data_IF_902859221475
#
_entry.id   IF_902859221475
#
_cell.length_a   1.000
_cell.length_b   1.000
_cell.length_c   1.000
_cell.angle_alpha   90.00
_cell.angle_beta   90.00
_cell.angle_gamma   90.00
#
_symmetry.space_group_name_H-M   'P 1'
#
loop_
_entity.id
_entity.type
_entity.pdbx_description
1 polymer ?
#
# COMPACT_ATOMS: atom_id res chain seq x y z
N UNK A 1 29.73 -31.58 17.97
CA UNK A 1 28.72 -31.71 16.97
C UNK A 1 28.46 -30.67 15.65
N UNK A 2 27.53 -30.97 15.03
CA UNK A 2 27.85 -30.02 13.77
C UNK A 2 25.52 -30.34 13.31
N UNK A 3 24.94 -28.95 14.09
CA UNK A 3 23.95 -28.81 14.09
C UNK A 3 23.07 -28.58 12.98
N UNK A 4 22.39 -29.26 12.17
CA UNK A 4 21.53 -28.96 10.80
C UNK A 4 20.28 -28.28 11.36
N UNK A 5 20.18 -26.79 10.77
CA UNK A 5 19.28 -25.88 10.97
C UNK A 5 18.46 -25.37 10.10
N UNK A 6 17.23 -25.50 9.71
CA UNK A 6 16.55 -25.00 8.31
C UNK A 6 16.43 -23.13 8.09
N UNK A 7 17.23 -22.64 7.13
CA UNK A 7 17.08 -21.15 7.01
C UNK A 7 15.93 -20.93 5.70
N UNK A 8 15.10 -20.75 5.77
CA UNK A 8 14.43 -20.43 4.70
C UNK A 8 14.53 -21.88 3.47
N UNK A 9 14.95 -21.67 2.27
CA UNK A 9 14.31 -22.86 1.81
C UNK A 9 15.76 -23.76 2.01
N UNK A 10 17.20 -23.67 2.79
CA UNK A 10 18.00 -24.61 2.65
C UNK A 10 18.40 -25.00 4.04
N UNK A 11 19.23 -25.66 4.09
CA UNK A 11 20.18 -25.88 5.74
C UNK A 11 21.66 -25.31 5.72
N UNK A 12 21.89 -24.95 6.86
CA UNK A 12 22.89 -24.65 7.47
C UNK A 12 23.20 -25.06 8.63
N UNK A 13 24.76 -25.44 8.19
CA UNK A 13 25.17 -26.07 9.49
C UNK A 13 26.24 -24.93 10.49
N UNK A 14 25.43 -25.50 11.40
CA UNK A 14 26.68 -24.84 12.82
C UNK A 14 27.44 -26.03 13.81
N UNK A 15 28.44 -25.53 13.61
CA UNK A 15 29.64 -25.95 14.87
C UNK A 15 29.38 -26.43 16.16
N UNK A 16 28.98 -27.04 17.15
CA UNK A 16 28.56 -26.51 18.41
C UNK A 16 29.95 -27.40 19.08
N UNK A 17 30.21 -26.76 20.02
CA UNK A 17 31.52 -27.08 21.48
C UNK A 17 30.44 -27.86 22.18
N UNK A 18 31.66 -28.77 22.93
CA UNK A 18 31.06 -29.79 23.97
C UNK A 18 30.30 -29.20 25.06
N UNK A 19 30.30 -27.98 24.92
CA UNK A 19 29.85 -27.35 26.09
C UNK A 19 27.90 -26.43 25.87
N UNK A 20 28.24 -26.09 24.41
CA UNK A 20 26.68 -25.56 24.40
C UNK A 20 25.72 -27.25 23.63
N UNK A 21 26.74 -28.21 23.23
CA UNK A 21 25.57 -29.02 22.87
C UNK A 21 25.63 -29.95 24.47
N UNK A 22 25.92 -29.97 25.62
CA UNK A 22 25.52 -30.30 26.96
C UNK A 22 24.12 -28.90 27.18
N UNK A 23 24.47 -27.98 26.79
CA UNK A 23 23.40 -27.17 27.03
C UNK A 23 21.96 -27.23 26.59
N UNK A 24 22.18 -27.72 25.14
CA UNK A 24 21.08 -27.97 24.59
C UNK A 24 20.38 -29.39 25.14
N UNK A 25 21.03 -30.46 25.67
CA UNK A 25 20.95 -31.78 25.91
C UNK A 25 19.53 -31.33 27.39
N UNK A 26 19.93 -30.30 27.82
CA UNK A 26 19.80 -30.08 29.02
C UNK A 26 18.06 -29.18 29.06
N UNK A 27 18.56 -28.38 27.60
CA UNK A 27 17.27 -27.68 27.47
C UNK A 27 15.90 -28.54 26.49
N UNK A 28 16.43 -29.23 26.02
CA UNK A 28 15.68 -30.23 25.25
C UNK A 28 14.60 -31.51 26.43
N UNK A 29 15.46 -31.35 27.50
CA UNK A 29 14.87 -32.35 28.82
C UNK A 29 15.15 -33.36 28.87
N UNK A 30 16.34 -33.31 28.76
CA UNK A 30 16.70 -34.96 28.37
C UNK A 30 17.41 -35.22 29.97
N UNK A 31 17.02 -36.86 30.49
CA UNK A 31 18.36 -36.54 31.60
C UNK A 31 19.72 -37.24 31.39
N UNK A 32 20.35 -37.12 32.40
CA UNK A 32 22.12 -37.79 31.71
C UNK A 32 22.08 -39.16 32.11
N UNK A 33 21.46 -39.64 31.24
CA UNK A 33 21.92 -41.33 30.59
C UNK A 33 23.36 -41.39 30.20
N UNK A 34 23.85 -42.72 30.54
CA UNK A 34 25.05 -42.73 29.91
C UNK A 34 24.81 -43.34 28.36
N UNK A 35 24.47 -42.32 27.61
CA UNK A 35 24.56 -42.84 26.31
C UNK A 35 25.44 -42.11 25.60
N UNK A 36 26.00 -42.96 23.93
CA UNK A 36 27.02 -43.03 23.57
C UNK A 36 27.14 -41.15 23.03
N UNK A 37 27.94 -40.42 22.39
CA UNK A 37 28.21 -39.20 21.99
C UNK A 37 27.07 -38.86 20.77
N UNK A 38 27.47 -40.27 19.58
CA UNK A 38 26.88 -39.82 19.01
C UNK A 38 24.93 -40.34 18.84
N UNK A 39 24.94 -40.86 19.42
CA UNK A 39 23.14 -40.85 19.71
C UNK A 39 22.50 -39.96 20.55
N UNK A 40 23.48 -39.68 21.46
CA UNK A 40 23.05 -37.97 21.99
C UNK A 40 23.09 -36.75 20.90
N UNK A 41 24.12 -36.80 20.05
CA UNK A 41 23.74 -35.54 19.02
C UNK A 41 22.73 -35.86 17.77
N UNK A 42 22.35 -37.41 17.40
CA UNK A 42 21.43 -37.98 17.00
C UNK A 42 19.73 -37.38 17.44
N UNK A 43 20.03 -37.52 18.73
CA UNK A 43 18.58 -36.95 19.53
C UNK A 43 18.00 -35.83 19.43
N UNK A 44 19.43 -35.02 20.28
CA UNK A 44 19.47 -33.26 19.83
C UNK A 44 18.68 -33.25 18.40
N UNK A 45 19.33 -33.43 17.34
CA UNK A 45 18.92 -33.18 16.15
C UNK A 45 17.75 -33.61 15.49
N UNK A 46 17.22 -34.89 16.12
CA UNK A 46 15.72 -35.15 15.84
C UNK A 46 14.93 -33.99 16.49
N UNK A 47 14.82 -33.90 17.99
CA UNK A 47 14.20 -32.89 18.61
C UNK A 47 14.29 -31.67 18.11
N UNK A 48 15.15 -30.87 17.48
CA UNK A 48 15.43 -29.73 16.92
C UNK A 48 14.68 -29.54 15.54
N UNK A 49 14.49 -30.84 14.81
CA UNK A 49 14.26 -31.02 13.74
C UNK A 49 12.38 -30.48 13.75
N UNK A 50 11.97 -31.52 14.65
CA UNK A 50 10.49 -31.53 15.05
C UNK A 50 10.13 -30.29 15.27
N UNK A 51 11.19 -29.67 16.24
CA UNK A 51 10.42 -28.41 17.14
C UNK A 51 10.96 -27.44 16.07
N UNK A 52 11.74 -26.59 15.42
CA UNK A 52 12.11 -26.12 14.99
C UNK A 52 11.84 -26.09 12.86
N UNK A 53 13.36 -27.15 12.53
CA UNK A 53 12.98 -27.12 11.32
C UNK A 53 11.70 -27.21 10.81
N UNK A 54 11.25 -28.07 11.20
CA UNK A 54 9.52 -28.99 10.56
C UNK A 54 9.10 -27.45 10.55
N UNK A 55 8.43 -26.78 11.64
CA UNK A 55 7.53 -25.43 11.59
C UNK A 55 8.40 -24.57 10.54
N UNK A 56 9.39 -24.18 10.83
CA UNK A 56 10.01 -23.73 10.05
C UNK A 56 9.73 -23.85 8.07
N UNK A 57 10.04 -24.72 7.77
CA UNK A 57 9.48 -25.27 6.62
C UNK A 57 8.51 -24.96 6.33
N UNK A 58 7.47 -25.64 6.94
CA UNK A 58 6.10 -25.06 7.06
C UNK A 58 5.41 -23.87 6.60
N UNK A 59 5.92 -22.67 7.67
CA UNK A 59 5.92 -21.15 7.34
C UNK A 59 6.87 -20.89 6.32
N UNK A 60 7.50 -20.99 5.67
CA UNK A 60 8.41 -20.20 4.45
C UNK A 60 7.57 -20.75 3.65
N UNK A 61 7.05 -21.78 3.42
CA UNK A 61 5.61 -23.13 2.38
C UNK A 61 4.67 -22.05 2.32
N UNK A 62 4.03 -21.77 3.55
CA UNK A 62 2.75 -21.12 4.14
C UNK A 62 3.00 -19.82 3.26
N UNK A 63 3.84 -18.88 3.66
CA UNK A 63 4.32 -17.30 3.60
C UNK A 63 4.69 -17.47 1.55
N UNK A 64 5.38 -18.20 1.60
CA UNK A 64 5.56 -18.30 -0.22
C UNK A 64 4.64 -18.72 -0.87
N UNK A 65 3.73 -19.62 -0.87
CA UNK A 65 2.58 -20.16 -1.35
C UNK A 65 2.13 -19.44 -2.40
N UNK A 66 1.44 -17.72 -2.13
CA UNK A 66 0.48 -17.03 -2.77
C UNK A 66 1.87 -15.56 -2.85
N UNK A 67 2.51 -16.15 -2.88
CA UNK A 67 4.04 -15.16 -4.06
C UNK A 67 3.95 -15.53 -5.01
N UNK A 68 3.32 -14.33 -5.75
CA UNK A 68 3.14 -14.32 -7.51
C UNK A 68 4.86 -13.35 -7.95
N UNK A 69 5.24 -13.96 -8.76
CA UNK A 69 6.25 -13.67 -9.40
C UNK A 69 5.40 -12.70 -10.29
N UNK A 70 6.01 -11.54 -10.83
CA UNK A 70 6.20 -10.46 -12.39
C UNK A 70 6.52 -11.40 -13.61
N UNK A 71 5.59 -11.00 -14.53
CA UNK A 71 6.17 -11.68 -15.73
C UNK A 71 7.63 -11.36 -16.08
N UNK A 72 8.06 -10.21 -15.72
CA UNK A 72 9.21 -9.73 -15.73
C UNK A 72 10.42 -10.35 -15.13
N UNK A 73 10.18 -11.61 -14.75
CA UNK A 73 11.49 -12.85 -14.13
C UNK A 73 12.63 -12.60 -15.15
N UNK A 74 13.60 -12.53 -14.37
CA UNK A 74 14.81 -12.72 -15.13
C UNK A 74 15.13 -13.83 -16.26
N UNK A 75 15.20 -13.83 -17.27
CA UNK A 75 16.33 -15.24 -18.34
C UNK A 75 17.02 -15.66 -17.18
N UNK A 76 17.55 -17.11 -17.97
CA UNK A 76 18.67 -17.83 -17.27
C UNK A 76 19.88 -16.98 -17.11
N UNK A 77 20.03 -16.44 -17.91
CA UNK A 77 21.20 -15.34 -18.18
C UNK A 77 21.37 -13.98 -17.90
N UNK A 78 20.42 -13.55 -17.05
CA UNK A 78 20.46 -12.48 -16.33
C UNK A 78 21.08 -12.35 -15.04
N UNK A 79 21.40 -11.09 -14.37
CA UNK A 79 22.26 -10.93 -12.91
C UNK A 79 21.14 -10.70 -12.58
N UNK A 80 20.58 -11.78 -11.20
CA UNK A 80 19.83 -12.45 -10.33
C UNK A 80 19.34 -10.98 -9.43
N UNK A 81 19.92 -9.95 -9.55
CA UNK A 81 20.11 -9.24 -8.69
C UNK A 81 19.12 -7.49 -9.01
N UNK A 82 19.15 -6.81 -10.56
CA UNK A 82 19.07 -5.66 -10.74
C UNK A 82 17.49 -5.56 -10.72
N UNK A 83 16.07 -6.63 -10.78
CA UNK A 83 14.91 -6.63 -10.83
C UNK A 83 14.19 -7.17 -10.15
N UNK A 84 13.47 -5.86 -8.77
CA UNK A 84 12.74 -6.80 -7.98
C UNK A 84 11.28 -7.44 -8.61
N UNK A 85 11.55 -8.64 -8.69
CA UNK A 85 10.23 -9.48 -9.22
C UNK A 85 9.24 -10.26 -8.45
N UNK A 86 9.25 -9.80 -6.83
CA UNK A 86 8.58 -9.85 -6.37
C UNK A 86 6.64 -9.15 -6.51
N UNK A 87 7.54 -7.99 -7.25
CA UNK A 87 6.32 -7.27 -7.41
C UNK A 87 5.67 -7.01 -8.71
N UNK A 88 4.65 -6.99 -9.39
CA UNK A 88 3.87 -7.24 -10.17
C UNK A 88 4.20 -6.23 -10.86
N UNK A 89 3.87 -5.86 -12.59
CA UNK A 89 4.29 -4.80 -13.21
C UNK A 89 3.18 -4.27 -13.41
N UNK A 90 2.74 -3.22 -13.95
CA UNK A 90 1.43 -2.67 -14.06
C UNK A 90 0.43 -2.97 -14.77
N UNK A 91 0.44 -3.60 -15.95
CA UNK A 91 -0.30 -4.77 -16.73
C UNK A 91 -0.60 -5.54 -16.42
N UNK A 92 -0.09 -5.97 -15.20
CA UNK A 92 -0.31 -8.07 -14.48
C UNK A 92 -1.42 -7.49 -13.14
N UNK A 93 -2.07 -5.82 -12.56
CA UNK A 93 -2.92 -5.72 -11.44
C UNK A 93 -4.25 -5.69 -12.38
N UNK A 94 -5.36 -6.25 -11.45
CA UNK A 94 -6.32 -6.27 -12.26
C UNK A 94 -6.92 -4.66 -12.50
N UNK A 95 -6.23 -3.73 -11.45
CA UNK A 95 -6.69 -1.82 -11.04
C UNK A 95 -5.16 -1.41 -11.56
N UNK A 96 -4.66 -1.22 -12.61
CA UNK A 96 -3.79 -0.06 -13.14
C UNK A 96 -3.96 1.52 -11.56
N UNK A 97 -4.93 1.41 -11.64
CA UNK A 97 -5.43 2.99 -11.09
C UNK A 97 -5.06 3.25 -9.58
N UNK A 98 -4.38 1.93 -8.80
CA UNK A 98 -3.39 1.67 -7.81
C UNK A 98 -1.95 2.23 -7.73
N UNK A 99 -1.41 2.50 -9.23
CA UNK A 99 0.24 2.73 -9.56
C UNK A 99 -0.59 4.69 -9.94
N UNK A 100 -1.38 4.79 -10.93
CA UNK A 100 -1.41 6.22 -11.04
C UNK A 100 -2.37 6.92 -9.90
N UNK A 101 -2.19 7.19 -8.87
CA UNK A 101 -2.95 7.70 -8.07
C UNK A 101 -2.93 9.26 -8.04
N UNK A 102 -1.67 9.67 -8.41
CA UNK A 102 -0.98 11.10 -8.47
C UNK A 102 -1.65 11.51 -9.91
N UNK A 103 -1.30 10.49 -11.12
CA UNK A 103 -1.97 10.89 -12.26
C UNK A 103 -4.04 11.48 -12.56
N UNK A 104 -4.20 10.40 -11.50
CA UNK A 104 -5.78 10.66 -11.57
C UNK A 104 -6.11 11.61 -10.68
N UNK A 105 -5.12 12.26 -9.76
CA UNK A 105 -5.19 13.43 -8.37
C UNK A 105 -4.92 15.25 -9.25
N UNK A 106 -3.96 14.29 -10.16
CA UNK A 106 -3.41 15.94 -10.87
C UNK A 106 -4.48 15.89 -12.03
N UNK A 107 -5.34 14.65 -12.74
CA UNK A 107 -6.56 15.06 -13.96
C UNK A 107 -7.55 15.87 -13.02
N UNK A 108 -8.13 15.23 -11.61
CA UNK A 108 -8.96 15.38 -10.82
C UNK A 108 -8.95 17.49 -10.84
N UNK A 109 -7.87 17.60 -10.07
CA UNK A 109 -7.71 19.11 -9.96
C UNK A 109 -7.66 19.86 -11.12
N UNK A 110 -6.98 19.74 -12.19
CA UNK A 110 -7.41 20.25 -13.66
C UNK A 110 -8.10 20.20 -14.01
N UNK A 111 -9.53 19.41 -13.62
CA UNK A 111 -11.25 19.34 -14.16
C UNK A 111 -11.49 20.02 -13.40
N UNK A 112 -11.05 20.11 -12.10
CA UNK A 112 -12.09 21.46 -11.06
C UNK A 112 -11.11 22.50 -11.39
N UNK A 113 -10.57 23.16 -11.98
CA UNK A 113 -9.54 24.22 -11.80
C UNK A 113 -10.41 24.86 -13.65
N UNK A 114 -10.30 23.70 -14.60
CA UNK A 114 -11.13 24.13 -15.46
C UNK A 114 -12.38 24.50 -15.37
N UNK A 115 -13.55 23.77 -14.51
CA UNK A 115 -14.39 24.18 -13.91
C UNK A 115 -14.70 25.93 -13.58
N UNK A 116 -13.51 25.64 -12.60
CA UNK A 116 -13.40 27.44 -11.94
C UNK A 116 -13.48 28.13 -12.55
N UNK A 117 -12.42 27.97 -13.80
CA UNK A 117 -12.17 28.94 -14.89
C UNK A 117 -13.05 29.11 -15.76
N UNK A 118 -13.95 28.48 -16.25
CA UNK A 118 -15.72 28.60 -16.97
C UNK A 118 -16.23 29.33 -16.14
N UNK A 119 -16.59 29.06 -14.88
CA UNK A 119 -17.48 29.93 -13.84
C UNK A 119 -17.02 31.11 -13.95
N UNK A 120 -15.87 31.47 -13.49
CA UNK A 120 -15.08 32.79 -13.69
C UNK A 120 -15.39 33.43 -15.40
N UNK A 121 -15.19 32.73 -16.16
CA UNK A 121 -15.21 33.31 -17.53
C UNK A 121 -17.02 33.81 -17.89
N UNK A 122 -17.72 33.09 -17.46
CA UNK A 122 -18.74 33.65 -17.47
C UNK A 122 -19.55 34.53 -16.70
N UNK A 123 -19.06 34.94 -15.44
CA UNK A 123 -19.50 35.77 -14.60
C UNK A 123 -18.38 36.89 -14.17
N UNK A 124 -17.78 37.16 -15.52
CA UNK A 124 -16.39 37.83 -15.27
C UNK A 124 -16.67 39.50 -14.68
N UNK A 125 -18.29 39.88 -15.18
CA UNK A 125 -18.78 41.21 -14.93
C UNK A 125 -18.84 41.21 -13.18
N UNK A 126 -19.12 39.70 -12.73
CA UNK A 126 -19.73 39.66 -11.21
C UNK A 126 -18.87 38.96 -10.34
N UNK A 127 -17.74 39.15 -10.12
CA UNK A 127 -16.68 37.77 -9.40
C UNK A 127 -17.40 37.39 -7.92
N UNK A 128 -17.79 38.69 -7.38
CA UNK A 128 -18.72 37.89 -6.05
C UNK A 128 -19.72 36.74 -6.73
N UNK A 129 -20.42 37.03 -7.63
CA UNK A 129 -21.16 35.11 -7.69
C UNK A 129 -19.92 34.32 -8.19
N UNK A 130 -19.77 34.51 -9.05
CA UNK A 130 -18.44 33.22 -9.30
C UNK A 130 -17.93 32.40 -7.64
N UNK A 131 -17.36 33.54 -6.96
CA UNK A 131 -16.84 33.20 -5.80
C UNK A 131 -17.62 32.64 -4.86
N UNK A 132 -18.77 32.89 -4.48
CA UNK A 132 -19.99 32.52 -4.22
C UNK A 132 -20.20 30.66 -4.83
N UNK A 133 -20.32 30.64 -5.82
CA UNK A 133 -21.05 29.93 -6.58
C UNK A 133 -19.76 28.47 -6.10
N UNK A 134 -18.76 28.70 -6.43
CA UNK A 134 -17.46 27.86 -6.13
C UNK A 134 -17.11 27.34 -5.07
N UNK A 135 -17.38 28.39 -3.93
CA UNK A 135 -16.99 27.92 -2.77
C UNK A 135 -18.31 27.14 -2.07
N UNK A 136 -19.59 27.21 -2.43
CA UNK A 136 -20.51 26.89 -1.75
C UNK A 136 -20.92 25.45 -2.53
N UNK A 137 -21.06 25.66 -3.96
CA UNK A 137 -21.58 24.73 -5.12
C UNK A 137 -20.80 23.19 -5.91
N UNK A 138 -19.16 23.94 -5.43
CA UNK A 138 -17.60 23.25 -5.87
C UNK A 138 -17.36 22.98 -4.41
N UNK A 139 -16.59 23.62 -3.53
CA UNK A 139 -16.26 23.09 -2.57
C UNK A 139 -17.01 22.20 -1.44
N UNK A 140 -18.34 22.91 -1.67
CA UNK A 140 -19.36 21.92 -0.77
C UNK A 140 -19.33 22.76 0.70
N UNK A 141 -18.92 23.99 1.11
CA UNK A 141 -18.62 25.15 2.25
C UNK A 141 -20.69 25.30 2.39
N UNK A 142 -20.71 25.26 3.82
CA UNK A 142 -21.76 25.93 4.06
C UNK A 142 -22.42 27.51 3.62
N UNK A 143 -23.96 27.58 3.06
CA UNK A 143 -24.58 29.07 3.07
C UNK A 143 -23.74 30.06 3.99
N UNK A 144 -24.09 29.70 5.38
CA UNK A 144 -23.86 30.47 6.68
C UNK A 144 -22.20 30.65 7.12
N UNK A 145 -21.46 29.37 6.79
CA UNK A 145 -20.32 29.44 7.03
C UNK A 145 -19.44 30.47 5.93
N UNK A 146 -19.92 30.23 4.76
CA UNK A 146 -19.00 31.29 3.47
C UNK A 146 -19.82 32.65 4.07
N UNK A 147 -20.86 33.06 4.03
CA UNK A 147 -21.64 34.32 4.16
C UNK A 147 -21.09 34.75 5.88
N UNK A 148 -20.72 34.41 6.76
CA UNK A 148 -19.85 34.51 7.88
C UNK A 148 -18.24 34.97 7.27
N UNK A 149 -17.71 34.07 6.92
CA UNK A 149 -16.54 34.24 6.22
C UNK A 149 -16.59 36.12 5.31
N UNK A 150 -17.36 36.56 4.65
CA UNK A 150 -17.25 37.41 3.62
C UNK A 150 -17.86 38.42 4.76
N UNK A 151 -18.50 38.12 5.54
CA UNK A 151 -19.70 39.16 6.02
C UNK A 151 -20.91 39.77 5.53
N UNK A 152 -21.37 38.73 4.90
CA UNK A 152 -22.96 38.87 4.17
C UNK A 152 -23.76 38.20 4.90
N UNK A 153 -24.82 38.81 4.68
CA UNK A 153 -25.93 38.14 4.73
C UNK A 153 -26.94 36.55 4.06
N UNK A 154 -26.75 35.50 4.59
CA UNK A 154 -27.15 34.34 4.49
C UNK A 154 -28.32 34.64 3.03
N UNK A 155 -29.32 35.32 2.74
CA UNK A 155 -30.10 35.33 1.99
C UNK A 155 -29.57 36.14 0.68
N UNK A 156 -28.84 37.17 1.40
CA UNK A 156 -27.99 37.76 0.11
C UNK A 156 -27.33 36.74 -1.04
N UNK A 157 -26.07 35.99 -0.31
CA UNK A 157 -25.74 34.50 -0.80
C UNK A 157 -26.59 33.62 -1.46
N UNK A 158 -27.68 33.30 -1.32
CA UNK A 158 -28.94 32.65 -1.71
C UNK A 158 -29.00 33.24 -3.41
N UNK A 159 -29.71 34.76 -2.63
CA UNK A 159 -29.88 35.40 -4.13
C UNK A 159 -28.53 35.50 -5.14
N UNK A 160 -27.70 36.08 -4.66
CA UNK A 160 -26.41 35.60 -5.95
C UNK A 160 -26.50 34.11 -5.94
N UNK A 161 -25.96 33.12 -5.73
CA UNK A 161 -26.22 31.79 -6.30
C UNK A 161 -27.03 31.19 -7.09
N UNK A 162 -28.89 31.54 -6.76
CA UNK A 162 -29.74 31.55 -7.56
C UNK A 162 -29.77 31.94 -9.34
N UNK A 163 -28.87 33.49 -8.73
CA UNK A 163 -28.95 34.33 -9.91
C UNK A 163 -27.16 33.92 -11.16
N UNK A 164 -26.38 33.26 -10.11
CA UNK A 164 -25.48 32.59 -10.17
C UNK A 164 -25.90 31.46 -11.33
N UNK A 165 -26.60 30.20 -10.87
CA UNK A 165 -26.98 29.22 -11.25
C UNK A 165 -27.83 29.32 -12.42
N UNK A 166 -28.15 30.22 -12.54
CA UNK A 166 -29.42 30.71 -13.94
C UNK A 166 -28.45 30.84 -15.07
N UNK A 167 -27.63 31.67 -14.91
CA UNK A 167 -26.76 32.16 -16.32
C UNK A 167 -25.63 31.21 -16.38
N UNK A 168 -25.15 30.83 -15.19
CA UNK A 168 -24.68 28.78 -15.77
C UNK A 168 -25.13 28.41 -16.63
N UNK A 169 -26.54 28.17 -16.38
CA UNK A 169 -27.23 26.70 -17.23
C UNK A 169 -28.06 27.34 -18.53
N UNK A 170 -27.81 28.73 -18.52
CA UNK A 170 -28.20 29.22 -19.57
C UNK A 170 -27.06 29.60 -20.82
N UNK A 171 -25.45 29.92 -20.27
CA UNK A 171 -24.31 29.18 -20.92
C UNK A 171 -24.18 28.49 -21.48
N UNK A 172 -24.56 27.31 -20.35
CA UNK A 172 -24.29 26.05 -20.23
C UNK A 172 -24.64 25.21 -21.44
N UNK A 173 -24.99 25.38 -22.53
CA UNK A 173 -25.96 25.26 -23.64
C UNK A 173 -24.95 25.73 -25.21
N UNK A 174 -24.22 26.72 -24.81
CA UNK A 174 -22.74 27.51 -25.33
C UNK A 174 -21.83 26.68 -25.45
N UNK A 175 -21.32 26.38 -24.51
CA UNK A 175 -20.37 25.02 -24.09
C UNK A 175 -19.95 24.53 -25.17
N UNK A 176 -19.22 25.45 -26.10
CA UNK A 176 -18.67 23.98 -27.37
C UNK A 176 -17.44 23.65 -26.45
N UNK A 177 -17.46 21.94 -26.27
CA UNK A 177 -16.91 21.36 -25.95
C UNK A 177 -15.76 20.73 -26.82
#
# INVERSE_FOLDING_TARGET
MKLKIRYENGYQTIELDEKSTQEMWVRFGFEDEKTEQGEKERRIQEVFDKRFNRPEYNNWHKFDRHRGYSKAQHGKDSIEDEIDSSEPLMDEVAADRIFRKDEIEHEKKEDYEAVCRWVRKILVKKPEWADAFIAVSLNGESFRDYAARIGADENNITQKLKRAKKKLIENYKNRQI
#
